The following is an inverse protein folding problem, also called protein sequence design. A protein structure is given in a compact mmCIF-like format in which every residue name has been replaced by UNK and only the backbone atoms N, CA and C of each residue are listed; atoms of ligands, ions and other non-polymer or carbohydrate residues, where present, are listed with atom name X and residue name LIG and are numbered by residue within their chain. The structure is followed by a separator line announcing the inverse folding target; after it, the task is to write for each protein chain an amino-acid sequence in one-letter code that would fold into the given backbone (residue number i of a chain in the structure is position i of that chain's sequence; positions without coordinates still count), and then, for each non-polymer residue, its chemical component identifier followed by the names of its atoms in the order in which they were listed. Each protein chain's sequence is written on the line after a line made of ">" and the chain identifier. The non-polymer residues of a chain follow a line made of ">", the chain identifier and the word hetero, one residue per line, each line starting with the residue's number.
data_IF_364570014739
#
_entry.id   IF_364570014739
#
_cell.length_a   1.000
_cell.length_b   1.000
_cell.length_c   1.000
_cell.angle_alpha   90.00
_cell.angle_beta   90.00
_cell.angle_gamma   90.00
#
_symmetry.space_group_name_H-M   'P 1'
#
loop_
_entity.id
_entity.type
_entity.pdbx_description
1 polymer ?
#
# COMPACT_ATOMS: atom_id res chain seq x y z
N UNK A 1 10.73 8.89 -3.25
CA UNK A 1 9.38 9.42 -3.68
C UNK A 1 9.44 10.45 -4.74
N UNK A 2 8.11 9.88 -5.69
CA UNK A 2 8.13 10.80 -6.92
C UNK A 2 8.19 12.11 -6.99
N UNK A 3 7.59 12.96 -5.68
CA UNK A 3 7.98 14.00 -5.83
C UNK A 3 9.62 14.57 -4.92
N UNK A 4 9.74 14.48 -4.14
CA UNK A 4 10.63 14.40 -3.86
C UNK A 4 12.36 14.26 -4.54
N UNK A 5 12.01 12.95 -4.98
CA UNK A 5 12.98 12.33 -6.49
C UNK A 5 13.23 13.75 -7.26
N UNK A 6 11.81 14.31 -7.61
CA UNK A 6 11.72 15.29 -8.84
C UNK A 6 12.36 16.74 -8.62
N UNK A 7 12.04 16.85 -7.27
CA UNK A 7 12.56 17.94 -6.95
C UNK A 7 13.45 18.36 -5.84
N UNK A 8 14.34 17.55 -5.55
CA UNK A 8 15.56 17.02 -4.49
C UNK A 8 14.87 17.78 -3.23
N UNK A 9 14.01 17.71 -3.31
CA UNK A 9 13.17 18.34 -1.77
C UNK A 9 12.15 17.67 -1.27
N UNK A 10 12.70 17.46 0.44
CA UNK A 10 11.62 17.00 1.40
C UNK A 10 10.21 17.74 1.32
N UNK A 11 9.55 16.35 1.53
CA UNK A 11 7.73 16.77 1.42
C UNK A 11 7.42 16.74 2.69
N UNK A 12 7.15 17.34 3.27
CA UNK A 12 6.61 17.26 4.30
C UNK A 12 5.17 16.93 4.88
N UNK A 13 3.69 17.47 3.46
CA UNK A 13 2.58 17.92 3.65
C UNK A 13 2.02 17.03 2.24
N UNK A 14 0.74 16.45 2.38
CA UNK A 14 -0.02 16.48 1.09
C UNK A 14 -1.30 16.70 1.47
N UNK A 15 -2.34 17.26 0.35
CA UNK A 15 -4.05 17.53 0.30
C UNK A 15 -4.27 16.29 -0.47
N UNK A 16 -5.47 15.83 0.19
CA UNK A 16 -6.42 14.71 -0.22
C UNK A 16 -7.78 14.95 -0.73
N UNK A 17 -8.27 15.53 -1.60
CA UNK A 17 -9.30 16.40 -1.82
C UNK A 17 -10.45 15.13 -2.27
N UNK A 18 -11.64 14.87 -1.86
CA UNK A 18 -13.03 14.52 -1.65
C UNK A 18 -13.59 15.14 -2.77
N UNK A 19 -13.68 14.82 -4.03
CA UNK A 19 -14.83 15.89 -4.96
C UNK A 19 -15.86 15.93 -4.69
N UNK A 20 -16.67 13.96 -4.49
CA UNK A 20 -18.25 14.16 -3.84
C UNK A 20 -18.51 14.85 -2.80
N UNK A 21 -17.05 15.20 -1.96
CA UNK A 21 -18.03 15.85 -0.76
C UNK A 21 -17.19 16.69 -0.69
N UNK A 22 -16.50 17.35 -1.53
CA UNK A 22 -16.11 18.98 -1.34
C UNK A 22 -15.18 19.41 -0.04
N UNK A 23 -14.52 17.96 0.37
CA UNK A 23 -13.69 18.20 1.77
C UNK A 23 -12.30 18.22 0.82
N UNK A 24 -11.49 19.25 1.78
CA UNK A 24 -9.94 18.55 1.04
C UNK A 24 -9.22 18.68 3.30
N UNK A 25 -8.60 17.39 3.09
CA UNK A 25 -7.74 17.26 4.08
C UNK A 25 -6.52 17.25 3.75
N UNK A 26 -5.62 17.92 5.27
CA UNK A 26 -4.51 17.82 5.14
C UNK A 26 -4.14 16.70 5.36
N UNK A 27 -2.47 16.30 4.74
CA UNK A 27 -1.82 14.96 5.54
C UNK A 27 -0.36 15.35 5.75
N UNK A 28 -0.29 15.09 7.14
CA UNK A 28 1.50 14.54 7.55
C UNK A 28 1.58 14.31 6.99
N UNK A 29 3.27 14.11 6.05
CA UNK A 29 3.93 12.48 5.43
C UNK A 29 5.09 12.35 6.70
N UNK A 30 5.26 11.23 7.67
CA UNK A 30 5.46 11.25 8.78
C UNK A 30 7.20 10.15 8.34
N UNK A 31 8.11 9.89 8.74
CA UNK A 31 9.03 9.26 8.55
C UNK A 31 8.39 7.78 8.53
N UNK A 32 7.39 7.14 9.00
CA UNK A 32 6.82 6.18 9.21
C UNK A 32 6.26 5.53 8.22
N UNK A 33 5.46 6.68 7.27
CA UNK A 33 4.40 6.44 5.65
C UNK A 33 5.68 6.06 5.40
N UNK A 34 6.36 7.09 5.20
CA UNK A 34 7.62 7.07 3.92
C UNK A 34 8.53 5.45 4.06
N UNK A 35 8.46 5.04 5.24
CA UNK A 35 8.62 3.43 5.35
C UNK A 35 8.02 2.46 5.20
N UNK A 36 6.74 2.74 5.57
CA UNK A 36 5.27 2.06 4.85
C UNK A 36 5.78 2.04 3.52
N UNK A 37 5.46 3.02 2.66
CA UNK A 37 5.47 3.26 1.52
C UNK A 37 6.10 2.07 0.75
N UNK A 38 7.59 2.45 1.16
CA UNK A 38 8.70 1.69 0.42
C UNK A 38 8.35 0.01 0.82
N UNK A 39 8.24 -0.19 2.18
CA UNK A 39 7.87 -1.73 2.76
C UNK A 39 6.55 -2.20 1.92
N UNK A 40 5.99 -1.27 1.05
CA UNK A 40 4.86 -1.88 0.59
C UNK A 40 5.08 -1.99 -1.24
N UNK A 41 6.00 -1.22 -1.78
CA UNK A 41 6.51 -1.05 -3.19
C UNK A 41 7.40 -2.36 -3.11
N UNK A 42 8.39 -2.72 -2.29
CA UNK A 42 9.14 -3.83 -2.35
C UNK A 42 8.24 -5.06 -2.36
N UNK A 43 6.71 -5.14 -1.52
CA UNK A 43 6.02 -6.31 -1.59
C UNK A 43 5.53 -6.44 -3.02
N UNK A 44 4.72 -5.26 -3.60
CA UNK A 44 4.47 -5.24 -4.76
C UNK A 44 5.25 -5.71 -6.18
N UNK A 45 7.04 -5.43 -5.93
CA UNK A 45 7.82 -5.75 -6.84
C UNK A 45 7.86 -7.94 -6.77
N UNK A 46 8.05 -7.79 -5.31
CA UNK A 46 8.36 -9.27 -5.02
C UNK A 46 6.96 -10.16 -5.85
N UNK A 47 5.31 -9.67 -5.98
CA UNK A 47 4.31 -10.22 -6.31
C UNK A 47 4.24 -10.28 -8.19
N UNK A 48 5.08 -8.94 -8.58
CA UNK A 48 5.39 -8.89 -9.79
C UNK A 48 6.70 -9.89 -10.34
N UNK A 49 7.14 -10.38 -9.44
CA UNK A 49 8.47 -11.45 -9.74
C UNK A 49 7.73 -12.86 -9.26
N UNK A 50 6.42 -13.15 -9.25
CA UNK A 50 5.90 -14.10 -9.09
C UNK A 50 5.78 -14.93 -7.72
N UNK A 51 6.27 -13.86 -6.59
CA UNK A 51 6.01 -14.90 -5.35
C UNK A 51 4.56 -13.74 -4.95
N UNK A 52 3.89 -14.34 -4.44
CA UNK A 52 2.83 -13.80 -3.83
C UNK A 52 3.02 -13.94 -2.30
N UNK A 53 2.36 -13.14 -1.78
CA UNK A 53 2.42 -13.08 -0.01
C UNK A 53 1.44 -13.70 0.17
N UNK A 54 1.67 -14.79 1.40
CA UNK A 54 0.53 -15.35 2.26
C UNK A 54 -0.66 -14.30 2.85
N UNK A 55 -1.87 -15.49 2.96
CA UNK A 55 -3.14 -14.00 3.14
C UNK A 55 -3.19 -13.68 4.45
N UNK A 56 -3.14 -12.86 4.32
CA UNK A 56 -3.49 -12.18 5.94
C UNK A 56 -4.68 -12.19 6.54
N UNK A 57 -4.93 -12.11 7.76
CA UNK A 57 -6.61 -12.21 8.39
C UNK A 57 -7.37 -11.10 8.27
N UNK A 58 -8.44 -11.32 7.79
CA UNK A 58 -9.60 -10.26 7.94
C UNK A 58 -9.05 -9.27 6.41
N UNK A 59 -8.95 -10.11 5.45
CA UNK A 59 -8.68 -9.15 3.75
C UNK A 59 -9.98 -9.35 3.63
N UNK A 60 -10.73 -7.84 2.72
CA UNK A 60 -11.61 -7.84 2.36
C UNK A 60 -11.60 -8.55 0.81
N UNK A 61 -11.81 -10.40 0.86
CA UNK A 61 -11.87 -10.62 -0.47
C UNK A 61 -13.35 -10.90 -1.21
N UNK A 62 -14.03 -10.22 -0.45
CA UNK A 62 -15.84 -10.30 -1.44
C UNK A 62 -15.47 -8.97 -2.49
N UNK A 63 -14.85 -8.26 -2.43
CA UNK A 63 -14.40 -6.57 -2.99
C UNK A 63 -13.44 -6.90 -4.02
N UNK A 64 -12.39 -8.06 -4.42
CA UNK A 64 -11.40 -8.53 -4.75
C UNK A 64 -11.01 -8.53 -6.59
N UNK A 65 -10.57 -7.60 -7.15
CA UNK A 65 -11.33 -8.11 -8.84
C UNK A 65 -10.73 -8.88 -9.04
N UNK A 66 -9.66 -9.59 -8.51
CA UNK A 66 -8.65 -10.92 -9.07
C UNK A 66 -8.78 -12.30 -8.37
N UNK A 67 -10.12 -12.07 -7.55
CA UNK A 67 -10.25 -13.54 -6.48
C UNK A 67 -10.24 -14.77 -7.04
N UNK A 68 -10.62 -14.74 -8.47
CA UNK A 68 -11.26 -15.96 -9.35
C UNK A 68 -9.25 -16.40 -9.39
N UNK A 69 -8.73 -16.09 -9.89
CA UNK A 69 -6.72 -16.17 -10.12
C UNK A 69 -6.60 -16.36 -8.52
N UNK A 70 -6.62 -16.08 -7.40
CA UNK A 70 -5.94 -15.21 -6.51
C UNK A 70 -5.04 -16.94 -5.98
N UNK A 71 -4.24 -17.45 -6.20
CA UNK A 71 -3.82 -18.65 -5.75
C UNK A 71 -2.95 -18.83 -4.03
N UNK A 72 -3.00 -17.60 -3.75
CA UNK A 72 -2.67 -17.40 -2.20
C UNK A 72 -3.50 -18.00 -1.48
N UNK A 73 -2.69 -19.09 -0.36
CA UNK A 73 -3.06 -19.60 1.07
C UNK A 73 -3.02 -18.74 2.38
N UNK A 74 -3.68 -19.41 3.16
CA UNK A 74 -3.60 -19.33 4.28
C UNK A 74 -2.41 -19.69 4.65
N UNK A 75 -0.96 -19.20 5.66
CA UNK A 75 -0.48 -20.26 6.36
C UNK A 75 -0.26 -20.00 7.56
N UNK A 76 0.55 -20.97 8.52
CA UNK A 76 0.84 -19.98 9.42
C UNK A 76 1.66 -18.94 9.66
N UNK A 77 2.59 -18.88 8.65
CA UNK A 77 3.29 -17.29 8.98
C UNK A 77 2.41 -16.46 8.50
N UNK A 78 1.63 -16.17 8.02
CA UNK A 78 0.54 -15.08 8.04
C UNK A 78 0.04 -14.99 9.43
N UNK A 79 0.34 -15.68 10.54
CA UNK A 79 0.12 -15.05 12.23
C UNK A 79 0.99 -13.98 12.78
N UNK A 80 2.22 -14.38 12.43
CA UNK A 80 3.22 -13.41 12.60
C UNK A 80 3.69 -12.22 11.66
N UNK A 81 2.80 -11.91 10.66
CA UNK A 81 2.61 -10.73 9.92
C UNK A 81 1.75 -10.00 9.51
#
# INVERSE_FOLDING_TARGET
>A
MLLEESQDRRVDLGLVEYLRAGEVREVDIRTSDRRRVLRIRDRVRRIQGGKLPDRPNGVPCERCPVLESCETRQTLASKFF
#
